data_IF_630976871770
#
_entry.id   IF_630976871770
#
_cell.length_a   1.000
_cell.length_b   1.000
_cell.length_c   1.000
_cell.angle_alpha   90.00
_cell.angle_beta   90.00
_cell.angle_gamma   90.00
#
_symmetry.space_group_name_H-M   'P 1'
#
loop_
_entity.id
_entity.type
_entity.pdbx_description
1 polymer ?
#
# COMPACT_ATOMS: atom_id res chain seq x y z
N UNK A 1 -9.20 -25.26 10.49
CA UNK A 1 -8.65 -24.70 11.47
C UNK A 1 -8.03 -23.10 11.41
N UNK A 2 -7.40 -22.87 10.63
CA UNK A 2 -7.05 -21.75 10.48
C UNK A 2 -7.99 -20.94 10.28
N UNK A 3 -8.87 -20.90 9.19
CA UNK A 3 -10.55 -20.01 9.14
C UNK A 3 -10.91 -19.62 10.54
N UNK A 4 -11.42 -20.94 11.48
CA UNK A 4 -11.75 -20.72 12.81
C UNK A 4 -11.03 -19.93 13.67
N UNK A 5 -9.36 -20.39 13.87
CA UNK A 5 -8.59 -19.12 14.57
C UNK A 5 -8.78 -17.61 14.20
N UNK A 6 -8.59 -17.37 12.77
CA UNK A 6 -8.62 -15.95 12.56
C UNK A 6 -10.40 -15.47 12.56
N UNK A 7 -11.38 -16.11 13.15
CA UNK A 7 -12.45 -15.71 13.56
C UNK A 7 -12.65 -14.81 14.97
N UNK A 8 -11.69 -15.45 15.84
CA UNK A 8 -10.98 -15.16 17.10
C UNK A 8 -10.34 -13.39 16.93
N UNK A 9 -9.99 -12.97 15.90
CA UNK A 9 -8.95 -11.88 15.55
C UNK A 9 -9.54 -11.01 14.31
N UNK A 10 -10.59 -10.10 15.03
CA UNK A 10 -11.85 -9.39 14.09
C UNK A 10 -10.73 -8.70 13.24
N UNK A 11 -9.29 -8.54 13.44
CA UNK A 11 -8.77 -7.91 12.22
C UNK A 11 -7.92 -8.38 11.55
N UNK A 12 -8.25 -10.17 11.10
CA UNK A 12 -7.13 -10.60 10.25
C UNK A 12 -8.17 -11.21 9.33
N UNK A 13 -7.79 -10.57 8.10
CA UNK A 13 -8.64 -11.26 6.51
C UNK A 13 -7.82 -11.78 5.67
N UNK A 14 -8.20 -12.42 5.00
CA UNK A 14 -7.69 -13.58 3.72
C UNK A 14 -7.07 -12.44 2.58
N UNK A 15 -5.80 -11.80 2.52
CA UNK A 15 -5.91 -11.62 1.48
C UNK A 15 -5.17 -12.42 -0.22
N UNK A 16 -5.08 -13.69 0.32
CA UNK A 16 -5.04 -14.03 -1.50
C UNK A 16 -5.25 -15.70 -0.81
N UNK A 17 -4.67 -16.44 -1.90
CA UNK A 17 -5.18 -18.36 -1.93
C UNK A 17 -4.37 -18.78 -0.40
N UNK A 18 -3.04 -17.70 -0.44
CA UNK A 18 -1.89 -18.67 0.42
C UNK A 18 -1.34 -17.46 1.54
N UNK A 19 -2.38 -15.79 1.54
CA UNK A 19 -1.83 -15.10 2.54
C UNK A 19 -2.72 -14.70 3.01
N UNK A 20 -2.60 -14.08 4.29
CA UNK A 20 -3.56 -13.50 5.59
C UNK A 20 -3.02 -12.31 6.08
N UNK A 21 -3.92 -11.29 6.18
CA UNK A 21 -3.13 -10.13 6.63
C UNK A 21 -4.47 -9.63 7.96
N UNK A 22 -3.06 -9.22 9.38
CA UNK A 22 -3.75 -8.57 10.42
C UNK A 22 -3.34 -7.25 10.45
N UNK A 23 -4.54 -6.66 10.72
CA UNK A 23 -4.38 -4.78 10.15
C UNK A 23 -4.94 -4.08 11.85
N UNK A 24 -4.09 -4.28 12.88
CA UNK A 24 -4.67 -3.03 13.68
C UNK A 24 -4.28 -1.78 13.07
N UNK A 25 -5.79 -0.84 12.76
CA UNK A 25 -5.89 0.22 12.00
C UNK A 25 -5.18 1.59 13.69
N UNK A 26 -5.66 1.17 14.27
CA UNK A 26 -5.36 1.89 15.46
C UNK A 26 -3.93 1.87 15.77
N UNK A 27 -3.29 1.19 15.63
CA UNK A 27 -1.56 1.13 15.67
C UNK A 27 -0.98 1.76 14.35
N UNK A 28 -2.13 1.46 13.41
CA UNK A 28 -1.17 1.58 12.43
C UNK A 28 0.04 0.18 11.75
N UNK A 29 -0.23 -0.81 11.94
CA UNK A 29 0.35 -2.16 12.30
C UNK A 29 -0.56 -2.99 11.03
N UNK A 30 0.11 -3.87 10.34
CA UNK A 30 -0.16 -4.80 9.03
C UNK A 30 0.94 -5.94 9.24
N UNK A 31 0.45 -6.83 9.28
CA UNK A 31 1.24 -8.06 9.39
C UNK A 31 0.55 -9.25 8.80
N UNK A 32 1.32 -9.47 7.61
CA UNK A 32 1.54 -10.09 6.61
C UNK A 32 1.55 -12.10 6.82
N UNK A 33 0.61 -12.82 6.38
CA UNK A 33 1.18 -13.83 6.45
C UNK A 33 1.52 -14.12 5.20
N UNK A 34 2.53 -15.10 4.47
CA UNK A 34 2.86 -15.76 3.34
C UNK A 34 2.97 -17.46 3.54
N UNK A 35 2.33 -18.35 3.20
CA UNK A 35 2.03 -19.51 2.99
C UNK A 35 3.03 -19.99 1.66
N UNK A 36 4.21 -20.50 1.60
CA UNK A 36 4.69 -21.11 -0.21
C UNK A 36 3.44 -22.43 -0.04
N UNK A 37 3.23 -22.60 -1.22
CA UNK A 37 2.10 -23.46 -1.65
C UNK A 37 3.25 -25.13 -1.87
N UNK A 38 4.18 -25.44 -1.77
CA UNK A 38 5.08 -26.88 -1.61
C UNK A 38 5.22 -27.39 -0.32
N UNK A 39 5.15 -28.82 -0.37
CA UNK A 39 4.42 -29.57 0.49
C UNK A 39 5.82 -29.87 1.21
N UNK A 40 6.81 -29.61 1.78
CA UNK A 40 8.18 -29.72 2.35
C UNK A 40 8.49 -29.19 3.28
N UNK A 41 8.02 -27.98 3.08
CA UNK A 41 8.49 -26.51 4.41
C UNK A 41 7.64 -25.56 4.10
N UNK A 42 6.99 -25.60 5.42
CA UNK A 42 6.39 -24.23 5.48
C UNK A 42 6.79 -23.68 6.37
N UNK A 43 7.52 -22.74 5.40
CA UNK A 43 7.95 -21.26 5.99
C UNK A 43 7.27 -20.40 5.51
N UNK A 44 6.50 -19.92 6.97
CA UNK A 44 5.64 -18.34 7.01
C UNK A 44 6.77 -17.48 7.12
N UNK A 45 6.09 -16.83 6.11
CA UNK A 45 6.96 -15.32 6.08
C UNK A 45 6.14 -14.36 6.64
N UNK A 46 6.58 -13.93 7.22
CA UNK A 46 5.64 -12.63 8.04
C UNK A 46 6.62 -11.06 8.03
N UNK A 47 5.86 -9.96 7.56
CA UNK A 47 6.19 -8.77 7.58
C UNK A 47 5.62 -7.74 8.67
N UNK A 48 6.22 -6.76 9.26
CA UNK A 48 5.39 -6.03 9.96
C UNK A 48 7.05 -5.03 10.70
N UNK A 49 5.85 -4.33 11.04
CA UNK A 49 7.00 -2.65 11.36
C UNK A 49 7.71 -2.67 12.44
N UNK A 50 9.05 -2.37 11.85
CA UNK A 50 10.38 -2.54 12.96
C UNK A 50 10.06 -1.93 14.17
N UNK A 51 8.53 -0.70 14.54
CA UNK A 51 8.70 -0.21 15.86
C UNK A 51 6.95 -1.20 16.86
N UNK A 52 6.63 -1.90 16.03
CA UNK A 52 5.73 -2.59 16.10
C UNK A 52 5.09 -2.84 17.28
N UNK A 53 4.63 -2.73 18.53
CA UNK A 53 4.43 -2.93 19.69
C UNK A 53 4.85 -4.39 19.96
N UNK A 54 5.58 -4.72 20.67
CA UNK A 54 5.84 -6.41 21.15
C UNK A 54 4.76 -7.40 21.34
N UNK A 55 3.61 -6.96 21.74
CA UNK A 55 2.37 -7.79 22.10
C UNK A 55 2.05 -8.11 20.52
N UNK A 56 2.14 -7.05 19.56
CA UNK A 56 1.38 -7.02 18.06
C UNK A 56 2.04 -8.17 17.23
N UNK A 57 3.44 -7.87 17.59
CA UNK A 57 4.66 -8.89 17.19
C UNK A 57 4.22 -10.51 17.85
N UNK A 58 3.92 -10.54 18.91
CA UNK A 58 3.44 -11.59 19.52
C UNK A 58 2.16 -12.90 19.04
N UNK A 59 1.33 -11.40 18.95
CA UNK A 59 -0.27 -11.88 18.12
C UNK A 59 0.29 -12.84 16.73
N UNK A 60 0.92 -11.68 16.26
CA UNK A 60 1.49 -12.54 14.43
C UNK A 60 2.21 -13.64 14.88
N UNK A 61 2.86 -13.85 15.41
CA UNK A 61 3.98 -14.82 15.61
C UNK A 61 3.15 -16.28 16.51
N UNK A 62 2.51 -15.60 16.94
CA UNK A 62 0.99 -16.82 17.39
C UNK A 62 0.03 -17.33 16.06
N UNK A 63 -0.29 -16.43 15.35
CA UNK A 63 -1.13 -16.78 14.40
C UNK A 63 0.29 -17.59 13.14
N UNK A 64 1.05 -17.14 13.07
CA UNK A 64 2.03 -17.87 12.34
C UNK A 64 2.30 -19.73 12.28
N UNK A 65 2.70 -19.40 14.12
CA UNK A 65 2.92 -20.74 14.69
C UNK A 65 1.88 -21.97 14.19
N UNK A 66 0.63 -21.54 14.11
CA UNK A 66 -0.41 -22.35 13.57
C UNK A 66 -0.19 -23.01 12.64
N UNK A 67 0.11 -22.45 11.62
CA UNK A 67 0.50 -23.06 10.36
C UNK A 67 1.18 -23.74 10.11
N UNK A 68 3.14 -23.31 11.12
CA UNK A 68 4.26 -23.65 11.04
C UNK A 68 5.31 -23.30 12.26
N UNK A 69 6.10 -24.25 12.59
CA UNK A 69 6.99 -24.24 13.33
C UNK A 69 8.02 -23.36 12.96
N UNK A 70 8.14 -23.44 11.59
CA UNK A 70 9.60 -22.92 10.71
C UNK A 70 8.46 -21.39 10.41
N UNK A 71 9.62 -20.09 10.70
CA UNK A 71 9.14 -18.57 10.93
C UNK A 71 9.75 -18.54 9.95
N UNK A 72 10.09 -17.08 9.01
CA UNK A 72 10.81 -16.06 8.50
C UNK A 72 10.41 -14.43 8.65
N UNK A 73 11.12 -14.03 9.61
CA UNK A 73 10.28 -12.73 9.38
C UNK A 73 11.01 -11.35 9.07
N UNK A 74 10.43 -11.21 8.13
CA UNK A 74 10.98 -9.95 7.24
C UNK A 74 10.06 -8.49 7.62
N UNK A 75 11.40 -7.82 8.47
CA UNK A 75 11.12 -5.84 8.71
C UNK A 75 11.01 -5.51 7.84
N UNK A 76 10.45 -4.72 7.13
CA UNK A 76 9.71 -3.68 6.23
C UNK A 76 11.40 -3.30 6.00
N UNK A 77 12.00 -2.90 7.37
CA UNK A 77 13.70 -1.89 7.20
C UNK A 77 14.78 -3.15 6.71
N UNK A 78 14.44 -4.53 6.74
CA UNK A 78 15.38 -5.59 6.88
C UNK A 78 14.68 -7.10 7.60
N UNK A 79 16.17 -8.08 7.18
CA UNK A 79 15.80 -9.24 7.34
C UNK A 79 15.80 -10.13 9.24
N UNK A 80 14.78 -10.65 9.46
CA UNK A 80 15.05 -11.15 10.74
C UNK A 80 14.50 -13.25 10.69
N UNK A 81 15.75 -13.23 10.37
CA UNK A 81 15.54 -14.90 10.19
C UNK A 81 15.65 -15.70 11.74
N UNK A 82 14.58 -16.33 11.94
CA UNK A 82 13.79 -16.96 13.21
C UNK A 82 13.48 -18.03 13.39
N UNK A 83 13.97 -19.29 14.12
CA UNK A 83 13.49 -20.39 13.88
C UNK A 83 12.73 -20.45 15.21
N UNK A 84 11.75 -21.32 15.31
CA UNK A 84 10.42 -20.73 16.32
C UNK A 84 10.00 -22.29 16.82
N UNK A 85 10.28 -22.60 18.41
CA UNK A 85 9.94 -24.02 18.41
C UNK A 85 8.63 -24.01 19.75
N UNK A 86 8.03 -25.25 20.04
CA UNK A 86 6.25 -25.13 20.38
C UNK A 86 6.26 -24.35 21.78
N UNK A 87 7.18 -23.91 22.26
CA UNK A 87 7.45 -23.10 24.08
C UNK A 87 7.71 -21.19 23.19
N UNK A 88 8.03 -21.01 22.18
CA UNK A 88 8.94 -19.99 22.36
C UNK A 88 7.71 -18.60 21.51
N UNK A 89 6.78 -17.97 22.07
CA UNK A 89 6.08 -16.83 22.14
C UNK A 89 6.90 -15.94 22.69
N UNK A 90 7.38 -16.68 23.86
CA UNK A 90 8.31 -15.67 24.83
C UNK A 90 9.58 -15.37 24.38
N UNK A 91 10.06 -16.02 23.71
CA UNK A 91 11.34 -16.27 23.31
C UNK A 91 11.20 -15.26 21.72
N UNK A 92 10.53 -15.30 20.78
CA UNK A 92 10.18 -14.36 19.64
C UNK A 92 10.16 -13.32 20.33
N UNK A 93 9.17 -12.95 20.89
CA UNK A 93 9.20 -11.06 21.64
C UNK A 93 10.38 -10.91 22.21
N UNK A 94 11.34 -11.79 23.12
CA UNK A 94 12.84 -11.26 23.45
C UNK A 94 13.66 -10.72 22.19
N UNK A 95 13.75 -12.00 21.46
CA UNK A 95 14.50 -11.92 19.85
C UNK A 95 14.22 -10.35 19.36
N UNK A 96 13.23 -10.03 19.17
CA UNK A 96 12.58 -9.03 18.74
C UNK A 96 13.10 -8.07 19.05
N UNK A 97 12.70 -7.91 20.65
CA UNK A 97 13.73 -6.80 21.07
C UNK A 97 14.80 -6.52 21.00
N UNK A 98 15.14 -7.38 21.48
CA UNK A 98 17.41 -7.39 20.95
C UNK A 98 17.45 -7.16 19.46
N UNK A 99 16.36 -7.74 18.49
CA UNK A 99 17.03 -7.00 16.93
C UNK A 99 16.50 -5.65 17.03
N UNK A 100 15.61 -4.88 17.18
CA UNK A 100 15.46 -3.74 17.63
C UNK A 100 16.47 -2.78 18.29
N UNK A 101 17.04 -3.30 19.91
CA UNK A 101 17.53 -2.49 20.37
C UNK A 101 19.12 -2.60 19.13
N UNK A 102 20.05 -3.92 18.57
CA UNK A 102 20.57 -3.51 18.12
C UNK A 102 20.85 -2.89 16.54
N UNK A 103 19.17 -2.60 15.93
CA UNK A 103 19.28 -1.93 14.68
C UNK A 103 19.12 -0.18 14.87
N UNK A 104 18.69 0.21 16.09
CA UNK A 104 18.13 1.23 16.89
C UNK A 104 19.43 2.50 15.82
N UNK A 105 19.04 3.08 15.16
CA UNK A 105 20.01 4.25 14.20
C UNK A 105 19.52 5.43 15.12
N UNK A 106 21.90 5.93 15.44
CA UNK A 106 21.74 6.97 16.12
C UNK A 106 20.72 7.77 15.97
N UNK A 107 21.26 9.05 17.52
CA UNK A 107 19.80 9.80 17.82
C UNK A 107 19.05 10.76 16.61
N UNK A 108 20.28 11.08 15.53
CA UNK A 108 20.16 12.44 14.82
C UNK A 108 19.20 11.17 13.37
N UNK A 109 19.14 10.36 13.55
CA UNK A 109 18.11 9.75 12.93
C UNK A 109 16.85 9.32 13.00
N UNK A 110 16.77 9.67 14.39
CA UNK A 110 15.02 9.29 15.13
C UNK A 110 14.64 9.99 14.13
N UNK A 111 13.95 10.97 13.48
CA UNK A 111 12.79 11.56 13.11
C UNK A 111 12.41 10.76 11.96
N UNK A 112 13.50 10.29 11.20
CA UNK A 112 13.51 9.86 10.07
C UNK A 112 12.16 8.46 10.25
N UNK A 113 13.29 7.57 11.40
CA UNK A 113 12.67 6.79 11.61
C UNK A 113 11.06 6.54 12.06
N UNK A 114 11.01 7.97 12.98
CA UNK A 114 9.34 8.26 12.97
C UNK A 114 8.53 8.47 11.91
N UNK A 115 9.11 9.17 10.97
CA UNK A 115 8.70 9.33 9.67
C UNK A 115 8.01 8.83 8.92
N UNK A 116 9.17 7.48 8.87
CA UNK A 116 9.03 6.06 7.93
C UNK A 116 7.57 5.21 8.94
N UNK A 117 7.57 5.21 10.33
CA UNK A 117 6.35 5.14 11.34
C UNK A 117 5.39 5.61 11.15
N UNK A 118 5.23 7.07 11.21
CA UNK A 118 3.94 7.74 10.50
C UNK A 118 3.57 7.56 9.26
N UNK A 119 4.33 7.22 8.38
CA UNK A 119 3.92 6.66 6.32
C UNK A 119 3.26 5.10 6.86
N UNK A 120 3.76 4.56 7.37
CA UNK A 120 3.33 3.39 7.50
C UNK A 120 1.70 3.29 7.94
N UNK A 121 1.57 3.98 9.57
CA UNK A 121 0.36 4.01 9.86
C UNK A 121 -0.54 4.69 8.54
N UNK A 122 -0.04 5.90 8.05
CA UNK A 122 -1.20 6.59 6.95
C UNK A 122 -1.42 4.97 5.70
N UNK A 123 -0.34 4.55 5.20
CA UNK A 123 -0.62 3.29 4.47
C UNK A 123 -1.79 2.44 4.99
N UNK A 124 -1.60 1.58 5.88
CA UNK A 124 -2.51 0.90 6.74
C UNK A 124 -4.10 1.47 7.08
N UNK A 125 -3.96 2.67 7.39
CA UNK A 125 -5.04 3.75 7.24
C UNK A 125 -5.69 3.40 5.90
N UNK A 126 -5.31 3.92 5.07
CA UNK A 126 -5.35 4.06 3.47
C UNK A 126 -6.37 2.75 3.31
N UNK A 127 -5.44 1.63 3.38
CA UNK A 127 -5.96 0.32 2.76
C UNK A 127 -6.70 -0.37 3.63
N UNK A 128 -7.78 0.26 4.79
CA UNK A 128 -8.57 -0.33 5.77
C UNK A 128 -9.59 0.97 5.35
N UNK A 129 -9.24 1.90 4.13
CA UNK A 129 -10.49 3.03 4.25
C UNK A 129 -10.39 4.17 4.76
N UNK A 130 -10.00 4.10 5.65
CA UNK A 130 -9.60 5.63 6.71
C UNK A 130 -9.06 6.42 5.97
N UNK A 131 -9.81 6.94 4.81
CA UNK A 131 -8.70 8.14 4.00
C UNK A 131 -8.34 9.79 5.24
N UNK A 132 -9.40 10.06 5.62
CA UNK A 132 -9.09 10.71 6.63
C UNK A 132 -7.45 10.56 7.67
N UNK A 133 -7.92 9.26 8.37
CA UNK A 133 -7.01 9.15 9.06
C UNK A 133 -5.74 8.91 8.58
N UNK A 134 -5.96 8.68 7.11
CA UNK A 134 -3.93 8.46 6.56
C UNK A 134 -3.41 9.95 6.11
N UNK A 135 -4.87 10.60 5.61
CA UNK A 135 -4.16 12.20 5.34
C UNK A 135 -3.30 12.49 6.98
N UNK A 136 -4.04 12.63 8.44
CA UNK A 136 -3.90 13.08 9.45
C UNK A 136 -2.44 12.10 9.30
N UNK A 137 -2.59 11.03 9.78
CA UNK A 137 -0.97 10.18 9.99
C UNK A 137 0.38 10.39 8.47
N UNK A 138 -0.21 11.28 7.52
CA UNK A 138 1.14 11.67 6.65
C UNK A 138 1.41 12.71 6.92
N UNK A 139 0.58 13.62 7.71
CA UNK A 139 0.53 15.45 8.03
C UNK A 139 1.68 15.19 9.33
N UNK A 140 1.19 13.93 10.09
CA UNK A 140 2.62 14.08 11.08
C UNK A 140 3.87 13.62 10.81
N UNK A 141 4.24 13.49 9.59
CA UNK A 141 5.60 13.37 9.13
C UNK A 141 5.92 14.41 8.61
N UNK A 142 4.99 15.82 8.20
CA UNK A 142 5.45 17.09 7.95
C UNK A 142 5.67 17.87 9.24
N UNK A 143 5.86 17.91 10.19
CA UNK A 143 5.81 18.18 11.78
C UNK A 143 7.11 17.98 11.95
N UNK A 144 7.71 16.52 11.10
CA UNK A 144 9.19 16.25 12.15
C UNK A 144 10.53 16.83 10.91
N UNK A 145 11.52 16.83 11.28
CA UNK A 145 13.13 17.44 10.85
C UNK A 145 13.77 16.12 9.80
N UNK A 146 12.47 16.19 9.03
CA UNK A 146 13.19 14.95 7.98
C UNK A 146 13.54 15.09 6.57
N UNK A 147 13.97 14.19 6.11
CA UNK A 147 14.73 14.90 4.63
C UNK A 147 13.55 15.27 3.54
N UNK A 148 14.29 16.14 2.55
CA UNK A 148 12.79 16.50 1.39
C UNK A 148 12.49 15.24 0.76
N UNK A 149 12.66 14.60 0.19
CA UNK A 149 12.51 13.03 0.14
C UNK A 149 11.43 12.28 0.70
N UNK A 150 11.39 12.25 1.76
CA UNK A 150 10.03 11.91 2.81
C UNK A 150 8.86 12.79 3.12
N UNK A 151 9.54 14.24 3.05
CA UNK A 151 8.59 14.93 2.94
C UNK A 151 7.65 15.11 1.20
N UNK A 152 8.29 15.10 0.88
CA UNK A 152 8.00 14.92 -1.35
C UNK A 152 6.78 13.52 -0.86
N UNK A 153 7.57 12.59 -0.16
CA UNK A 153 7.03 10.91 -0.24
C UNK A 153 5.68 11.49 0.43
N UNK A 154 5.49 11.69 1.71
CA UNK A 154 3.92 12.40 2.28
C UNK A 154 3.08 13.12 1.95
N UNK A 155 3.55 13.91 1.20
CA UNK A 155 2.99 14.87 0.09
C UNK A 155 2.11 14.17 -0.64
N UNK A 156 3.05 13.05 -1.55
CA UNK A 156 2.83 12.61 -3.03
C UNK A 156 1.33 11.33 -2.16
N UNK A 157 1.81 10.84 -0.74
CA UNK A 157 0.57 9.87 -0.25
C UNK A 157 -0.64 10.90 0.08
N UNK A 158 -1.03 11.84 0.54
CA UNK A 158 -1.75 12.54 0.78
C UNK A 158 -2.49 12.66 -0.24
N UNK A 159 -1.60 12.85 -1.46
CA UNK A 159 -2.33 13.51 -3.15
C UNK A 159 -3.00 12.41 -3.41
N UNK A 160 -3.00 10.99 -3.04
CA UNK A 160 -3.66 10.01 -3.73
C UNK A 160 -4.34 9.69 -2.64
N UNK A 161 -4.23 10.34 -1.19
CA UNK A 161 -5.62 9.80 -0.67
C UNK A 161 -6.40 10.69 -0.49
N UNK A 162 -6.50 11.88 -1.30
CA UNK A 162 -7.39 13.36 -1.25
C UNK A 162 -7.77 12.36 -2.67
N UNK A 163 -7.39 12.07 -3.80
CA UNK A 163 -8.05 11.83 -4.71
C UNK A 163 -8.90 10.50 -4.53
N UNK A 164 -8.47 9.34 -3.70
CA UNK A 164 -9.20 8.75 -3.79
C UNK A 164 -11.03 8.61 -2.66
N UNK A 165 -10.86 10.09 -2.22
CA UNK A 165 -12.06 11.18 -1.76
C UNK A 165 -12.23 11.70 -2.08
N UNK A 166 -12.39 11.34 -3.78
CA UNK A 166 -12.73 12.70 -4.86
C UNK A 166 -12.40 13.96 -4.44
N UNK A 167 -11.51 14.76 -3.69
CA UNK A 167 -10.82 15.73 -3.43
C UNK A 167 -10.03 16.24 -4.91
N UNK A 168 -10.11 16.69 -5.52
CA UNK A 168 -8.87 16.45 -7.15
C UNK A 168 -7.85 17.88 -6.49
N UNK A 169 -8.92 18.75 -6.62
CA UNK A 169 -8.14 20.25 -6.31
C UNK A 169 -6.84 19.73 -4.68
N UNK A 170 -7.32 19.41 -4.00
CA UNK A 170 -6.06 19.31 -2.60
C UNK A 170 -5.46 18.11 -3.39
N UNK A 171 -5.57 16.80 -4.33
CA UNK A 171 -5.05 16.03 -4.66
C UNK A 171 -3.77 16.74 -5.65
N UNK A 172 -4.29 17.34 -6.59
CA UNK A 172 -3.11 18.15 -7.29
C UNK A 172 -2.02 19.24 -6.55
N UNK A 173 -3.07 19.66 -5.74
CA UNK A 173 -2.02 20.47 -4.68
C UNK A 173 -0.83 20.16 -4.03
N UNK A 174 -1.11 18.79 -3.73
CA UNK A 174 -0.53 17.87 -2.56
C UNK A 174 0.72 17.30 -3.57
N UNK A 175 0.30 16.57 -5.02
CA UNK A 175 1.22 15.88 -5.82
C UNK A 175 2.35 17.38 -6.19
N UNK A 176 1.40 18.29 -6.80
CA UNK A 176 2.66 19.69 -6.65
C UNK A 176 4.02 20.37 -5.88
N UNK A 177 3.09 19.97 -4.55
CA UNK A 177 3.66 20.44 -3.37
C UNK A 177 5.37 19.39 -3.40
N UNK A 178 4.92 18.20 -3.62
CA UNK A 178 5.91 17.13 -3.34
C UNK A 178 6.56 16.98 -4.63
N UNK A 179 6.45 17.10 -5.45
CA UNK A 179 7.13 17.52 -7.18
C UNK A 179 8.60 19.04 -6.67
N UNK A 180 7.54 19.63 -6.32
CA UNK A 180 8.71 21.34 -6.78
C UNK A 180 9.58 21.01 -5.03
N UNK A 181 9.32 20.03 -4.10
CA UNK A 181 10.77 19.69 -3.15
C UNK A 181 11.58 18.15 -3.95
N UNK A 182 11.15 17.58 -4.70
CA UNK A 182 11.88 16.11 -5.12
C UNK A 182 10.91 15.77 -6.26
N UNK A 183 11.80 15.58 -7.67
CA UNK A 183 10.75 14.95 -8.52
C UNK A 183 10.93 13.81 -8.32
N UNK A 184 9.90 13.03 -7.73
CA UNK A 184 9.28 11.53 -7.57
C UNK A 184 8.58 11.64 -9.19
N UNK A 185 9.06 10.10 -9.51
CA UNK A 185 8.34 9.93 -10.58
C UNK A 185 7.16 9.56 -10.81
N UNK A 186 6.63 8.55 -9.85
CA UNK A 186 5.24 8.27 -9.26
C UNK A 186 4.46 9.75 -9.06
N UNK A 187 4.74 10.64 -8.40
CA UNK A 187 4.34 11.89 -7.91
C UNK A 187 3.73 12.46 -9.44
N UNK A 188 4.84 12.89 -9.81
CA UNK A 188 4.94 13.34 -11.36
C UNK A 188 3.44 13.14 -12.57
N UNK A 189 3.59 11.78 -12.53
CA UNK A 189 2.83 10.96 -13.49
C UNK A 189 1.42 11.26 -13.03
N UNK A 190 0.91 11.21 -11.60
CA UNK A 190 -0.07 11.29 -10.63
C UNK A 190 -0.73 12.51 -10.86
N UNK A 191 0.60 13.69 -10.68
CA UNK A 191 -0.06 15.01 -10.97
C UNK A 191 -0.47 15.20 -12.37
N UNK A 192 0.28 15.06 -13.12
CA UNK A 192 0.67 15.45 -14.46
C UNK A 192 -1.04 14.81 -15.15
N UNK A 193 -1.28 13.44 -14.57
CA UNK A 193 -2.87 13.35 -15.50
C UNK A 193 -3.69 13.97 -14.76
N UNK A 194 -3.93 13.65 -13.23
CA UNK A 194 -4.85 14.64 -12.51
C UNK A 194 -5.07 16.17 -12.86
N UNK A 195 -3.87 16.54 -13.34
CA UNK A 195 -3.92 17.84 -13.87
C UNK A 195 -4.92 17.82 -15.24
N UNK A 196 -4.37 17.01 -16.02
CA UNK A 196 -5.63 17.14 -17.46
C UNK A 196 -6.63 16.36 -17.39
N UNK A 197 -7.13 15.78 -16.20
CA UNK A 197 -8.79 15.27 -15.96
C UNK A 197 -9.07 16.33 -15.23
N UNK A 198 -8.63 17.34 -14.69
CA UNK A 198 -9.74 18.21 -13.91
C UNK A 198 -9.64 19.32 -14.87
N UNK A 199 -8.64 20.14 -15.29
CA UNK A 199 -8.14 21.19 -15.86
C UNK A 199 -9.14 21.02 -17.33
N UNK A 200 -9.08 19.89 -18.38
CA UNK A 200 -9.52 20.19 -19.62
C UNK A 200 -10.50 19.07 -19.87
N UNK A 201 -11.81 19.02 -20.19
CA UNK A 201 -12.55 17.89 -20.69
C UNK A 201 -12.59 17.41 -22.14
N UNK A 202 -11.28 18.31 -23.13
CA UNK A 202 -11.07 18.12 -24.12
C UNK A 202 -9.31 18.14 -24.81
N UNK A 203 -8.32 17.62 -23.49
CA UNK A 203 -7.04 17.89 -23.64
C UNK A 203 -6.68 16.42 -22.94
N UNK A 204 -7.34 15.31 -23.63
CA UNK A 204 -6.89 13.69 -23.09
C UNK A 204 -5.76 13.63 -23.86
N UNK A 205 -5.36 14.09 -24.70
CA UNK A 205 -4.60 13.22 -25.32
C UNK A 205 -2.64 13.88 -24.77
N UNK A 206 -2.72 14.66 -24.35
CA UNK A 206 -1.86 15.44 -23.68
C UNK A 206 -1.35 14.48 -22.48
N UNK A 207 -2.91 14.50 -21.42
CA UNK A 207 -2.53 13.03 -20.60
C UNK A 207 -1.62 11.19 -21.05
N UNK A 208 -2.74 11.02 -22.17
CA UNK A 208 -1.93 9.60 -22.87
C UNK A 208 -0.39 10.08 -22.83
N UNK A 209 0.20 11.14 -23.34
CA UNK A 209 1.39 11.43 -23.73
C UNK A 209 2.29 11.59 -22.36
N UNK A 210 2.02 11.98 -21.25
CA UNK A 210 2.97 11.93 -19.99
C UNK A 210 2.23 10.25 -19.15
N UNK A 211 1.36 9.85 -19.84
CA UNK A 211 0.76 8.61 -19.14
C UNK A 211 1.59 7.35 -19.77
N UNK A 212 1.84 7.77 -20.93
CA UNK A 212 3.19 6.79 -21.91
C UNK A 212 4.41 7.14 -21.75
N UNK A 213 4.86 8.28 -21.65
CA UNK A 213 6.37 8.78 -21.12
C UNK A 213 6.48 7.86 -19.33
N UNK A 214 5.30 7.82 -18.60
CA UNK A 214 5.07 7.04 -17.37
C UNK A 214 5.60 5.25 -17.80
N UNK A 215 5.04 5.08 -18.57
CA UNK A 215 5.37 3.69 -18.66
C UNK A 215 6.66 3.45 -19.27
N UNK A 216 7.42 4.63 -20.27
CA UNK A 216 8.28 4.06 -21.22
C UNK A 216 9.49 3.93 -19.88
N UNK A 217 9.35 4.82 -18.60
CA UNK A 217 10.09 4.80 -17.48
C UNK A 217 9.54 3.69 -16.73
N UNK A 218 8.82 3.33 -16.19
CA UNK A 218 8.80 2.27 -15.37
C UNK A 218 7.72 1.42 -16.17
N UNK A 219 7.71 0.18 -17.21
CA UNK A 219 6.72 -0.44 -17.84
C UNK A 219 5.96 -0.77 -17.07
N UNK A 220 6.02 -1.51 -15.61
CA UNK A 220 5.08 -2.27 -14.97
C UNK A 220 4.35 -1.48 -14.12
N UNK A 221 4.27 -0.13 -14.04
CA UNK A 221 3.60 0.86 -13.15
C UNK A 221 2.22 0.74 -13.05
N UNK A 222 1.18 -0.30 -12.03
CA UNK A 222 -0.02 -0.26 -12.02
C UNK A 222 -0.92 1.05 -11.87
N UNK A 223 -0.28 1.96 -11.49
CA UNK A 223 -0.94 3.34 -10.92
C UNK A 223 -1.06 4.23 -12.05
N UNK A 224 -0.19 3.93 -13.14
CA UNK A 224 -0.66 4.37 -14.50
C UNK A 224 -1.61 4.09 -15.56
N UNK A 225 -1.86 2.80 -15.22
CA UNK A 225 -2.98 1.81 -15.76
C UNK A 225 -4.29 2.13 -15.41
N UNK A 226 -4.33 2.45 -13.79
CA UNK A 226 -5.37 3.43 -13.46
C UNK A 226 -6.25 4.44 -13.30
N UNK A 227 -4.66 5.71 -13.85
CA UNK A 227 -4.88 6.69 -13.85
C UNK A 227 -5.89 6.73 -15.48
N UNK A 228 -5.13 6.08 -16.04
CA UNK A 228 -5.37 5.33 -17.59
C UNK A 228 -6.93 5.08 -17.92
N UNK A 229 -7.32 4.29 -17.68
CA UNK A 229 -8.75 3.76 -16.79
C UNK A 229 -9.67 4.69 -16.28
N UNK A 230 -9.42 5.62 -15.56
CA UNK A 230 -10.45 7.01 -15.55
C UNK A 230 -10.56 8.23 -16.52
N UNK A 231 -9.21 8.12 -17.22
CA UNK A 231 -9.08 9.35 -18.57
C UNK A 231 -9.89 8.61 -19.61
N UNK A 232 -10.22 6.82 -19.64
CA UNK A 232 -10.70 6.57 -20.96
C UNK A 232 -12.37 6.58 -20.16
N UNK A 233 -12.39 6.55 -19.06
CA UNK A 233 -13.65 6.61 -18.74
C UNK A 233 -14.65 8.30 -18.68
N UNK A 234 -13.51 8.94 -18.20
CA UNK A 234 -14.13 10.36 -18.73
C UNK A 234 -14.42 10.84 -20.38
N UNK A 235 -13.81 10.31 -21.13
CA UNK A 235 -13.78 10.29 -22.52
C UNK A 235 -15.30 9.02 -22.92
N UNK A 236 -15.71 8.25 -22.43
CA UNK A 236 -17.19 7.98 -22.72
C UNK A 236 -16.13 6.39 -23.44
N UNK A 237 -15.00 6.15 -23.16
CA UNK A 237 -14.21 5.10 -23.68
C UNK A 237 -14.35 3.53 -23.16
N UNK A 238 -15.52 3.04 -22.68
CA UNK A 238 -15.87 2.26 -21.37
C UNK A 238 -15.10 1.16 -21.94
N UNK A 239 -14.89 0.57 -23.35
CA UNK A 239 -14.04 -0.89 -22.92
C UNK A 239 -12.57 -0.58 -22.98
N UNK A 240 -11.80 0.56 -23.59
CA UNK A 240 -10.64 0.22 -23.27
C UNK A 240 -10.20 0.80 -21.87
N UNK A 241 -11.21 1.62 -21.16
CA UNK A 241 -11.02 1.94 -19.55
C UNK A 241 -11.34 0.48 -18.62
N UNK A 242 -12.34 -0.99 -18.99
CA UNK A 242 -12.25 -1.73 -19.26
C UNK A 242 -10.56 -2.68 -18.98
N UNK A 243 -10.45 -2.81 -20.51
CA UNK A 243 -8.85 -2.85 -20.58
C UNK A 243 -7.94 -2.38 -19.76
N UNK A 244 -7.42 -1.62 -19.30
CA UNK A 244 -6.67 -0.82 -18.57
C UNK A 244 -6.81 -1.21 -17.22
N UNK A 245 -8.08 -0.91 -16.80
CA UNK A 245 -7.91 -1.77 -15.09
C UNK A 245 -7.86 -3.38 -15.27
N UNK A 246 -7.89 -3.99 -16.14
CA UNK A 246 -7.33 -5.32 -16.58
C UNK A 246 -5.63 -5.72 -16.32
N UNK A 247 -5.54 -4.80 -17.14
CA UNK A 247 -3.92 -4.71 -17.06
C UNK A 247 -3.15 -4.64 -15.88
N UNK A 248 -3.51 -2.89 -14.97
CA UNK A 248 -3.25 -2.70 -13.82
C UNK A 248 -3.81 -3.72 -12.89
N UNK A 249 -4.94 -4.63 -12.75
CA UNK A 249 -4.96 -5.54 -12.04
C UNK A 249 -3.81 -6.77 -12.42
N UNK A 250 -3.37 -7.03 -13.25
CA UNK A 250 -2.31 -7.96 -13.97
C UNK A 250 -0.74 -7.84 -13.02
N UNK A 251 -0.54 -6.34 -13.61
CA UNK A 251 0.69 -5.74 -13.38
C UNK A 251 0.78 -5.95 -11.58
N UNK A 252 0.04 -5.37 -11.17
CA UNK A 252 -0.27 -5.31 -9.84
C UNK A 252 0.06 -6.94 -8.99
N UNK A 253 -1.12 -8.05 -9.61
CA UNK A 253 -0.81 -9.31 -9.38
C UNK A 253 0.67 -9.73 -9.59
N UNK A 254 0.88 -9.59 -10.66
CA UNK A 254 2.76 -10.00 -11.25
C UNK A 254 3.48 -9.21 -10.04
N UNK A 255 3.48 -8.00 -9.38
CA UNK A 255 4.34 -7.03 -8.48
C UNK A 255 4.10 -8.04 -7.14
N UNK A 256 2.57 -8.28 -6.86
CA UNK A 256 2.65 -8.93 -5.69
C UNK A 256 3.32 -10.75 -5.53
N UNK A 257 3.60 -10.72 -6.67
CA UNK A 257 4.37 -12.24 -6.77
C UNK A 257 5.82 -12.29 -6.65
N UNK A 258 6.07 -11.16 -7.12
CA UNK A 258 7.38 -11.11 -7.19
C UNK A 258 8.11 -10.45 -5.84
N UNK A 259 7.60 -10.62 -4.77
CA UNK A 259 7.52 -10.00 -3.33
C UNK A 259 8.61 -8.65 -3.17
N UNK A 260 8.60 -7.51 -4.18
CA UNK A 260 9.08 -6.48 -4.48
C UNK A 260 8.01 -5.40 -3.86
N UNK A 261 7.17 -5.71 -2.92
CA UNK A 261 6.78 -4.61 -2.34
C UNK A 261 5.77 -4.72 -0.90
N UNK A 262 5.33 -4.16 0.01
CA UNK A 262 4.71 -4.30 1.02
C UNK A 262 3.43 -4.96 0.56
N UNK A 263 2.80 -6.31 0.95
CA UNK A 263 1.72 -6.85 0.19
C UNK A 263 0.33 -5.96 0.52
N UNK A 264 -0.14 -5.17 1.29
CA UNK A 264 -1.49 -5.13 1.59
C UNK A 264 -1.57 -3.67 1.56
N UNK A 265 -0.63 -2.91 2.13
CA UNK A 265 -1.29 -1.31 2.45
C UNK A 265 -1.84 -0.89 0.65
N UNK A 266 -0.70 -1.20 -0.16
CA UNK A 266 -0.69 -1.11 -1.70
C UNK A 266 -1.81 -1.85 -2.55
N UNK A 267 -1.89 -2.80 -1.76
CA UNK A 267 -3.08 -3.79 -2.87
C UNK A 267 -4.75 -3.26 -2.08
N UNK A 268 -4.64 -2.94 -0.91
CA UNK A 268 -6.20 -1.96 -0.73
C UNK A 268 -6.36 -0.91 -1.25
N UNK A 269 -5.35 -0.40 -1.46
CA UNK A 269 -5.81 1.12 -2.49
C UNK A 269 -5.81 0.78 -4.04
N UNK A 270 -5.22 -0.05 -4.61
CA UNK A 270 -5.82 -0.85 -5.91
C UNK A 270 -6.87 -1.44 -5.65
N UNK A 271 -7.23 -2.80 -5.08
CA UNK A 271 -8.76 -3.00 -4.77
C UNK A 271 -9.99 -1.50 -3.99
N UNK A 272 -9.41 -0.68 -3.59
CA UNK A 272 -10.52 0.53 -3.81
C UNK A 272 -10.64 1.13 -4.87
N UNK A 273 -9.52 1.13 -5.45
CA UNK A 273 -9.52 2.06 -6.78
C UNK A 273 -10.47 1.07 -8.24
N UNK A 274 -9.89 -0.03 -7.89
CA UNK A 274 -10.75 -1.35 -9.24
C UNK A 274 -12.24 -0.84 -8.61
N UNK A 275 -12.72 -1.06 -7.25
CA UNK A 275 -14.07 -0.80 -7.22
C UNK A 275 -14.73 0.33 -7.37
N UNK A 276 -13.75 1.58 -7.52
CA UNK A 276 -14.43 2.76 -7.46
C UNK A 276 -14.44 2.85 -9.36
N UNK A 277 -13.49 2.36 -9.73
CA UNK A 277 -13.34 2.18 -11.36
C UNK A 277 -14.54 1.55 -12.36
N UNK A 278 -14.68 0.50 -11.08
CA UNK A 278 -16.26 -0.56 -11.31
C UNK A 278 -17.14 0.41 -11.75
N UNK A 279 -17.74 1.10 -9.82
CA UNK A 279 -18.85 1.67 -9.99
C UNK A 279 -19.07 2.88 -11.64
N UNK A 280 -17.83 3.26 -11.65
CA UNK A 280 -17.96 4.17 -12.42
C UNK A 280 -18.64 4.02 -13.98
N UNK A 281 -17.56 2.43 -13.89
CA UNK A 281 -17.94 1.88 -15.72
C UNK A 281 -19.37 1.42 -15.32
N UNK A 282 -20.04 0.67 -14.17
CA UNK A 282 -21.30 0.54 -14.36
C UNK A 282 -22.37 1.88 -14.19
N UNK A 283 -22.44 3.16 -13.80
CA UNK A 283 -22.63 4.30 -13.99
C UNK A 283 -22.86 4.72 -15.67
N UNK A 284 -21.70 4.74 -16.28
CA UNK A 284 -21.77 5.18 -17.49
C UNK A 284 -22.74 4.12 -18.00
N UNK A 285 -22.32 2.88 -18.12
CA UNK A 285 -23.22 2.05 -18.64
C UNK A 285 -24.55 2.39 -18.67
N UNK A 286 -25.27 2.06 -17.29
CA UNK A 286 -26.40 2.80 -17.52
C UNK A 286 -26.81 3.74 -17.95
N UNK A 287 -26.24 4.73 -17.73
CA UNK A 287 -26.54 5.98 -18.80
C UNK A 287 -26.86 5.63 -20.29
N UNK A 288 -25.73 5.01 -20.77
CA UNK A 288 -25.88 4.51 -22.27
C UNK A 288 -26.78 3.40 -22.77
N UNK A 289 -27.25 2.98 -21.39
CA UNK A 289 -28.74 2.24 -22.16
C UNK A 289 -29.73 2.51 -21.93
N UNK A 290 -29.88 3.77 -21.16
CA UNK A 290 -31.00 4.96 -20.99
C UNK A 290 -30.91 5.79 -22.50
N UNK A 291 -30.07 6.19 -22.89
CA UNK A 291 -30.48 7.28 -24.36
C UNK A 291 -30.59 6.05 -25.55
#
# INVERSE_FOLDING_TARGET
MLEWTLRQYPNVFRHGPNAYAYLDAARGIAVYVSIPRWWFFREVRFWFPSDAPAETFEVAVRLAMQVSKRLRCEVWDGQLDMQLTEDSVSDARQRFLEWRQMRREPAEHADEAIAREWIVRGQVAEATGQLVLAIERYRKVLELTVSDVTKARAWSEMGVCYWLSDSIMDAIGCLRTSLNMVRLPQAEVALAALYVMHDLRDRFDEAEQLLNHALSVEPHFPLAYFIRCALRLEQGRVEEARHALTVARMLWRKQQRMGTLPPGATAHRIVRMCRMMERSLERKRFEEHRR
#
